data_IF_276244829360
#
_entry.id   IF_276244829360
#
_cell.length_a   1.000
_cell.length_b   1.000
_cell.length_c   1.000
_cell.angle_alpha   90.00
_cell.angle_beta   90.00
_cell.angle_gamma   90.00
#
_symmetry.space_group_name_H-M   'P 1'
#
loop_
_entity.id
_entity.type
_entity.pdbx_description
1 polymer ?
#
# COMPACT_ATOMS: atom_id res chain seq x y z
N UNK A 1 25.44 15.84 33.48
CA UNK A 1 24.31 15.89 32.83
C UNK A 1 24.64 15.66 31.41
N UNK A 2 24.54 14.40 30.26
CA UNK A 2 24.86 14.15 29.20
C UNK A 2 23.43 15.83 28.06
N UNK A 3 24.30 16.52 27.26
CA UNK A 3 23.46 16.93 26.92
C UNK A 3 22.60 16.58 25.57
N UNK A 4 21.65 15.65 25.70
CA UNK A 4 20.92 15.08 24.50
C UNK A 4 20.45 16.28 23.32
N UNK A 5 21.48 16.67 22.50
CA UNK A 5 21.39 16.98 21.30
C UNK A 5 20.16 16.69 20.48
N UNK A 6 19.19 17.08 20.03
CA UNK A 6 18.11 16.51 19.11
C UNK A 6 18.50 17.31 17.85
N UNK A 7 18.64 15.82 16.79
CA UNK A 7 18.69 16.43 15.02
C UNK A 7 17.20 16.56 14.70
N UNK A 8 17.10 17.64 14.12
CA UNK A 8 15.42 18.75 13.51
C UNK A 8 15.29 17.76 12.49
N UNK A 9 14.78 16.72 11.71
CA UNK A 9 14.76 16.42 10.17
C UNK A 9 14.19 17.12 9.66
N UNK A 10 14.66 17.96 8.92
CA UNK A 10 13.93 19.14 7.90
C UNK A 10 13.76 18.49 6.70
N UNK A 11 12.34 17.87 6.64
CA UNK A 11 11.44 17.50 5.16
C UNK A 11 11.66 18.70 4.10
N UNK A 12 11.93 18.06 3.42
CA UNK A 12 11.57 19.58 2.28
C UNK A 12 10.43 19.17 1.04
N UNK A 13 9.39 20.06 1.40
CA UNK A 13 8.09 20.01 1.36
C UNK A 13 8.18 20.86 -0.43
N UNK A 14 9.05 21.24 -0.82
CA UNK A 14 9.00 21.78 -1.69
C UNK A 14 8.52 20.90 -3.25
N UNK A 15 8.60 19.79 -3.26
CA UNK A 15 8.40 18.52 -3.88
C UNK A 15 7.20 18.05 -3.25
N UNK A 16 6.44 18.69 -3.02
CA UNK A 16 4.65 18.15 -2.66
C UNK A 16 4.30 17.92 -4.38
N UNK A 17 4.44 16.26 -4.31
CA UNK A 17 4.12 15.89 -5.55
C UNK A 17 2.71 16.08 -5.55
N UNK A 18 2.29 16.62 -6.49
CA UNK A 18 0.87 17.05 -6.36
C UNK A 18 -0.37 15.31 -6.03
N UNK A 19 -0.85 15.53 -5.14
CA UNK A 19 -1.72 14.48 -4.78
C UNK A 19 -2.39 13.93 -5.46
N UNK A 20 -2.25 12.47 -6.10
CA UNK A 20 -3.09 11.95 -7.31
C UNK A 20 -4.30 11.60 -6.97
N UNK A 21 -5.05 11.32 -7.51
CA UNK A 21 -6.44 10.87 -7.49
C UNK A 21 -6.43 9.45 -7.12
N UNK A 22 -7.79 9.37 -6.21
CA UNK A 22 -8.49 8.34 -6.02
C UNK A 22 -8.43 7.47 -6.95
N UNK A 23 -7.98 6.21 -6.43
CA UNK A 23 -8.54 4.56 -7.73
C UNK A 23 -10.03 4.66 -7.79
N UNK A 24 -10.75 4.02 -8.72
CA UNK A 24 -11.68 3.64 -8.76
C UNK A 24 -11.98 2.84 -9.44
N UNK A 25 -12.52 1.54 -9.19
CA UNK A 25 -12.22 0.13 -9.49
C UNK A 25 -14.42 -0.03 -9.69
N UNK A 26 -14.51 -0.88 -10.96
CA UNK A 26 -15.42 -1.75 -10.94
C UNK A 26 -15.38 -3.39 -10.46
N UNK A 27 -15.71 -3.68 -9.52
CA UNK A 27 -15.68 -5.70 -9.74
C UNK A 27 -16.91 -6.07 -8.81
N UNK A 28 -16.86 -7.22 -9.69
CA UNK A 28 -18.07 -7.90 -9.87
C UNK A 28 -19.65 -7.28 -9.95
N UNK A 29 -19.58 -6.40 -10.69
CA UNK A 29 -20.81 -5.18 -10.74
C UNK A 29 -21.18 -4.13 -9.51
N UNK A 30 -19.79 -4.06 -8.94
CA UNK A 30 -19.75 -2.81 -7.46
C UNK A 30 -18.52 -1.74 -8.13
N UNK A 31 -19.29 -1.08 -7.98
CA UNK A 31 -18.19 0.54 -7.57
C UNK A 31 -17.64 0.46 -6.48
N UNK A 32 -16.32 0.97 -6.33
CA UNK A 32 -15.37 0.68 -5.02
C UNK A 32 -14.08 2.06 -5.39
N UNK A 33 -14.43 2.83 -4.48
CA UNK A 33 -13.63 4.16 -4.56
C UNK A 33 -12.58 3.86 -3.57
N UNK A 34 -11.50 4.10 -3.73
CA UNK A 34 -9.93 3.89 -2.88
C UNK A 34 -9.40 4.40 -2.95
N UNK A 35 -8.69 5.10 -1.87
CA UNK A 35 -7.30 6.44 -1.51
C UNK A 35 -6.14 5.90 -2.31
N UNK A 36 -5.70 6.84 -3.40
CA UNK A 36 -4.63 6.67 -3.48
C UNK A 36 -3.19 6.23 -2.99
N UNK A 37 -2.78 5.46 -3.22
CA UNK A 37 -1.72 4.34 -1.90
C UNK A 37 -0.32 5.03 -1.69
N UNK A 38 -0.31 6.58 -2.89
CA UNK A 38 1.05 6.93 -2.35
C UNK A 38 0.77 8.43 -1.45
N UNK A 39 -1.09 8.60 -1.10
CA UNK A 39 -1.16 9.74 -0.46
C UNK A 39 -1.69 9.37 0.72
N UNK A 40 -2.14 8.50 1.01
CA UNK A 40 -3.32 8.13 1.87
C UNK A 40 -2.40 7.77 3.65
N UNK A 41 -2.96 8.22 4.57
CA UNK A 41 -2.77 7.64 5.71
C UNK A 41 -3.69 6.73 5.84
N UNK A 42 -3.00 5.20 5.53
CA UNK A 42 -3.31 3.86 5.42
C UNK A 42 -2.78 3.10 6.89
N UNK A 43 -3.86 2.11 7.61
CA UNK A 43 -2.62 1.30 8.16
C UNK A 43 -1.45 0.78 7.94
N UNK A 44 -0.83 0.49 8.80
CA UNK A 44 0.58 0.34 8.01
C UNK A 44 1.00 -0.61 7.31
N UNK A 45 0.18 -2.05 8.27
CA UNK A 45 0.05 -3.10 8.02
C UNK A 45 -0.24 -3.53 6.41
N UNK A 46 -1.68 -2.81 6.08
CA UNK A 46 -2.19 -2.60 4.59
C UNK A 46 -0.98 -1.80 3.71
N UNK A 47 -0.30 -0.64 4.01
CA UNK A 47 0.87 -0.60 3.05
C UNK A 47 2.04 -1.90 3.07
N UNK A 48 2.44 -2.49 4.05
CA UNK A 48 3.61 -3.52 4.10
C UNK A 48 2.71 -4.60 3.51
N UNK A 49 1.76 -4.98 3.41
CA UNK A 49 1.22 -6.21 2.18
C UNK A 49 0.75 -5.72 0.98
N UNK A 50 0.58 -4.60 0.68
CA UNK A 50 0.55 -3.97 -0.94
C UNK A 50 2.06 -4.03 -1.53
N UNK A 51 3.03 -3.77 -0.43
CA UNK A 51 4.91 -3.68 -1.31
C UNK A 51 4.94 -5.44 -1.33
N UNK A 52 4.70 -5.95 0.07
CA UNK A 52 4.74 -7.36 -0.54
C UNK A 52 4.46 -8.08 -1.46
N UNK A 53 2.72 -7.86 -1.94
CA UNK A 53 2.30 -8.09 -3.32
C UNK A 53 2.85 -7.64 -4.45
N UNK A 54 3.71 -6.10 -4.65
CA UNK A 54 4.19 -5.57 -5.53
C UNK A 54 5.83 -6.18 -6.20
N UNK A 55 6.52 -6.21 -4.89
CA UNK A 55 7.69 -6.57 -4.83
C UNK A 55 8.07 -8.51 -4.97
N UNK A 56 7.26 -9.01 -5.02
CA UNK A 56 7.54 -10.43 -5.45
C UNK A 56 6.31 -10.92 -6.56
N UNK A 57 6.75 -11.55 -7.43
CA UNK A 57 5.78 -12.38 -8.39
C UNK A 57 5.00 -13.37 -7.50
N UNK A 58 5.90 -14.14 -6.91
CA UNK A 58 5.52 -15.01 -6.01
C UNK A 58 5.47 -15.26 -4.75
N UNK A 59 4.24 -15.23 -3.71
CA UNK A 59 4.33 -15.00 -2.12
C UNK A 59 4.44 -16.58 -1.99
N UNK A 60 4.56 -16.97 -0.71
CA UNK A 60 4.78 -17.95 -0.07
C UNK A 60 3.17 -17.76 0.59
N UNK A 61 2.69 -19.12 0.98
CA UNK A 61 1.31 -19.72 1.56
C UNK A 61 1.10 -18.88 2.57
N UNK A 62 1.72 -18.70 3.57
CA UNK A 62 1.91 -18.11 4.87
C UNK A 62 1.58 -16.93 4.52
N UNK A 63 2.17 -15.85 3.64
CA UNK A 63 2.54 -14.61 3.04
C UNK A 63 1.10 -13.97 2.45
N UNK A 64 0.91 -15.13 1.30
CA UNK A 64 -0.64 -14.94 0.72
C UNK A 64 -1.53 -14.82 2.19
N UNK A 65 -1.58 -15.65 2.70
CA UNK A 65 -2.40 -15.69 3.86
C UNK A 65 -2.56 -14.38 5.00
N UNK A 66 -1.19 -13.92 5.16
CA UNK A 66 -1.10 -12.74 5.99
C UNK A 66 -1.39 -11.62 5.22
N UNK A 67 -1.03 -11.43 3.83
CA UNK A 67 -1.79 -10.78 2.94
C UNK A 67 -3.22 -10.70 2.89
N UNK A 68 -3.77 -12.03 2.44
CA UNK A 68 -5.04 -11.69 2.33
C UNK A 68 -5.86 -11.47 3.89
N UNK A 69 -5.40 -11.64 4.79
CA UNK A 69 -5.98 -11.46 6.35
C UNK A 69 -5.96 -9.85 6.60
N UNK A 70 -4.98 -8.89 6.23
CA UNK A 70 -5.06 -7.55 5.98
C UNK A 70 -6.00 -6.53 5.51
N UNK A 71 -6.04 -7.37 4.15
CA UNK A 71 -6.81 -6.49 3.20
C UNK A 71 -8.33 -7.31 3.58
N UNK A 72 -8.82 -8.63 4.20
CA UNK A 72 -9.86 -8.55 4.37
C UNK A 72 -10.31 -7.78 5.49
N UNK A 73 -9.39 -7.70 6.75
CA UNK A 73 -10.07 -6.89 7.51
C UNK A 73 -10.22 -5.44 7.43
N UNK A 74 -9.17 -4.90 6.39
CA UNK A 74 -9.79 -3.54 5.74
C UNK A 74 -11.09 -3.01 5.43
N UNK A 75 -11.30 -4.66 4.33
CA UNK A 75 -12.55 -3.97 3.35
C UNK A 75 -13.79 -4.30 4.43
N UNK A 76 -13.58 -5.70 5.57
CA UNK A 76 -14.71 -5.64 6.13
C UNK A 76 -15.16 -4.21 6.76
N UNK A 77 -13.96 -3.46 7.43
CA UNK A 77 -14.40 -2.84 8.47
C UNK A 77 -14.46 -1.27 7.50
N UNK A 78 -13.75 -0.96 6.65
CA UNK A 78 -13.79 0.09 6.05
C UNK A 78 -15.06 0.53 4.47
N UNK A 79 -15.09 -1.26 4.18
CA UNK A 79 -15.72 -1.03 2.63
C UNK A 79 -16.71 -2.08 2.37
N UNK A 80 -17.72 -2.29 3.89
CA UNK A 80 -18.19 -3.51 4.24
C UNK A 80 -19.40 -3.83 2.96
N UNK A 81 -19.96 -2.98 2.30
CA UNK A 81 -20.60 -3.00 1.01
C UNK A 81 -20.12 -4.09 0.43
N UNK A 82 -19.05 -3.54 -0.46
CA UNK A 82 -18.12 -4.37 -1.38
C UNK A 82 -17.70 -5.47 -1.07
N UNK A 83 -17.43 -5.22 0.46
CA UNK A 83 -16.99 -7.01 0.59
C UNK A 83 -18.15 -8.04 1.27
N UNK A 84 -19.34 -7.01 1.28
CA UNK A 84 -20.86 -8.11 1.02
C UNK A 84 -21.20 -8.40 -0.34
N UNK A 85 -20.95 -8.03 -1.13
CA UNK A 85 -20.98 -7.98 -2.51
C UNK A 85 -20.29 -8.99 -3.00
N UNK A 86 -18.63 -9.38 -2.50
CA UNK A 86 -17.71 -9.68 -2.92
C UNK A 86 -18.26 -11.42 -2.29
N UNK A 87 -18.52 -11.65 -1.38
CA UNK A 87 -18.92 -12.71 -0.42
C UNK A 87 -20.46 -13.09 -1.04
N UNK A 88 -20.76 -13.06 -2.55
CA UNK A 88 -22.24 -13.44 -2.94
C UNK A 88 -21.48 -14.19 -4.46
N UNK A 89 -20.37 -13.62 -4.44
CA UNK A 89 -19.68 -13.85 -5.80
C UNK A 89 -19.39 -15.35 -5.90
N UNK A 90 -18.84 -16.45 -6.94
CA UNK A 90 -18.50 -17.96 -6.65
C UNK A 90 -17.09 -17.64 -6.32
N UNK A 91 -16.29 -16.76 -6.53
CA UNK A 91 -14.92 -16.58 -6.35
C UNK A 91 -14.51 -14.95 -5.16
N UNK A 92 -15.19 -15.48 -4.27
CA UNK A 92 -14.95 -14.00 -3.55
C UNK A 92 -13.27 -13.39 -3.48
N UNK A 93 -12.70 -14.68 -3.06
CA UNK A 93 -11.13 -14.41 -2.48
C UNK A 93 -10.37 -13.75 -4.24
N UNK A 94 -10.75 -14.65 -5.45
CA UNK A 94 -9.82 -14.65 -6.60
C UNK A 94 -10.79 -12.40 -6.98
N UNK A 95 -11.91 -12.20 -6.92
CA UNK A 95 -11.92 -10.78 -6.97
C UNK A 95 -11.22 -10.33 -5.68
N UNK A 96 -11.02 -10.27 -4.52
CA UNK A 96 -10.40 -9.72 -3.47
C UNK A 96 -8.59 -9.50 -4.30
N UNK A 97 -7.92 -10.52 -4.54
CA UNK A 97 -6.75 -10.68 -5.17
C UNK A 97 -6.36 -9.84 -6.36
N UNK A 98 -7.48 -9.73 -7.17
CA UNK A 98 -7.68 -8.72 -8.78
C UNK A 98 -7.45 -7.16 -7.92
N UNK A 99 -8.36 -7.24 -7.26
CA UNK A 99 -8.91 -5.67 -6.85
C UNK A 99 -7.54 -4.89 -6.21
N UNK A 100 -6.93 -6.21 -5.56
CA UNK A 100 -5.80 -5.34 -4.82
C UNK A 100 -4.58 -5.00 -5.24
N UNK A 101 -4.76 -5.74 -6.55
CA UNK A 101 -3.40 -5.81 -7.56
C UNK A 101 -3.77 -4.55 -8.53
N UNK A 102 -5.18 -4.64 -8.86
CA UNK A 102 -5.53 -3.40 -9.39
C UNK A 102 -5.26 -1.75 -8.51
N UNK A 103 -5.80 -1.93 -7.28
CA UNK A 103 -5.68 -1.11 -6.66
C UNK A 103 -3.82 -0.30 -6.40
N UNK A 104 -3.20 -1.03 -5.91
CA UNK A 104 -1.67 -1.34 -6.68
C UNK A 104 -1.06 -0.76 -7.79
N UNK A 105 -1.61 -1.10 -9.04
CA UNK A 105 -1.01 -0.77 -10.33
C UNK A 105 -1.67 1.15 -10.68
N UNK A 106 -3.17 1.15 -10.47
CA UNK A 106 -3.54 2.51 -10.39
C UNK A 106 -2.90 3.48 -9.46
N UNK A 107 -3.01 2.92 -8.34
CA UNK A 107 -2.15 4.21 -7.40
C UNK A 107 -0.69 4.25 -7.88
N UNK A 108 0.26 3.73 -9.14
CA UNK A 108 1.05 4.06 -9.38
C UNK A 108 2.26 4.02 -8.72
N UNK A 109 2.45 2.78 -7.16
CA UNK A 109 3.32 2.86 -6.53
C UNK A 109 4.45 2.02 -7.97
N UNK A 110 5.73 1.71 -7.35
CA UNK A 110 6.78 0.97 -8.30
C UNK A 110 7.72 0.69 -7.01
N UNK A 111 7.39 -0.79 -7.14
CA UNK A 111 8.39 -1.51 -6.08
C UNK A 111 9.86 -0.98 -6.08
N UNK A 112 10.95 -0.47 -6.92
CA UNK A 112 11.65 -0.01 -6.73
C UNK A 112 11.80 1.06 -6.20
N UNK A 113 10.70 1.90 -6.01
CA UNK A 113 11.51 3.30 -5.20
C UNK A 113 11.32 2.84 -3.84
N UNK A 114 10.79 1.84 -3.31
CA UNK A 114 10.92 1.60 -2.07
C UNK A 114 12.85 0.31 -1.93
N UNK A 115 13.35 0.20 -2.69
CA UNK A 115 14.88 -0.29 -2.87
C UNK A 115 15.93 0.96 -3.05
N UNK A 116 15.50 2.36 -2.93
CA UNK A 116 16.40 3.23 -3.17
C UNK A 116 16.74 3.20 -1.50
N UNK A 117 17.87 2.55 -1.30
CA UNK A 117 18.84 2.81 0.11
C UNK A 117 19.41 4.39 -0.22
N UNK A 118 19.41 5.44 0.80
CA UNK A 118 19.81 6.35 0.69
C UNK A 118 21.42 5.47 0.64
N UNK A 119 21.61 5.91 -0.55
CA UNK A 119 23.14 5.93 -0.42
C UNK A 119 24.11 7.20 0.50
N UNK A 120 24.15 6.56 1.88
CA UNK A 120 25.12 7.13 2.89
C UNK A 120 26.61 7.76 2.37
N UNK A 121 26.58 9.70 1.90
CA UNK A 121 27.21 10.23 1.00
C UNK A 121 28.36 10.77 2.57
N UNK A 122 28.98 9.13 2.82
CA UNK A 122 30.21 9.75 3.89
C UNK A 122 31.22 9.54 3.48
N UNK A 123 30.96 10.98 2.80
CA UNK A 123 32.47 11.35 1.76
C UNK A 123 33.51 11.78 2.95
N UNK A 124 34.23 10.53 3.09
CA UNK A 124 35.84 10.62 3.65
C UNK A 124 36.45 12.22 3.04
N UNK A 125 36.92 12.82 3.54
CA UNK A 125 37.77 13.54 3.09
C UNK A 125 38.98 13.53 4.42
N UNK A 126 40.21 13.64 4.50
CA UNK A 126 41.16 13.53 4.92
C UNK A 126 41.48 14.60 5.72
#
# INVERSE_FOLDING_TARGET
>A
MTDNTYHVVNIDLTDAEELKPDVHLEVAGTRLDLPNLTNAELPIELVQAILLVKSRQVLTDEENAAVFATFLAYFQTMKPNFWNALRKTERPIEYLVATVKAWAEESGLDPKAFSSTPSGNTTGQR
#
